data_IF_397552934405
#
_entry.id   IF_397552934405
#
_cell.length_a   1.000
_cell.length_b   1.000
_cell.length_c   1.000
_cell.angle_alpha   90.00
_cell.angle_beta   90.00
_cell.angle_gamma   90.00
#
_symmetry.space_group_name_H-M   'P 1'
#
loop_
_entity.id
_entity.type
_entity.pdbx_description
1 polymer ?
#
# COMPACT_ATOMS: atom_id res chain seq x y z
N UNK A 1 58.34 -21.71 -36.08
CA UNK A 1 57.34 -22.07 -35.39
C UNK A 1 56.57 -20.42 -34.76
N UNK A 2 57.16 -19.20 -36.09
CA UNK A 2 56.39 -18.22 -35.41
C UNK A 2 55.06 -18.14 -35.92
N UNK A 3 54.73 -18.88 -36.97
CA UNK A 3 52.61 -18.76 -37.76
C UNK A 3 51.79 -19.46 -36.71
N UNK A 4 52.22 -20.18 -35.42
CA UNK A 4 51.43 -20.58 -35.20
C UNK A 4 50.51 -19.21 -33.86
N UNK A 5 51.59 -18.82 -33.66
CA UNK A 5 51.09 -17.68 -32.22
C UNK A 5 50.20 -17.02 -33.23
N UNK A 6 50.57 -16.02 -33.77
CA UNK A 6 49.74 -15.23 -34.59
C UNK A 6 47.85 -15.62 -35.03
N UNK A 7 48.08 -16.62 -35.45
CA UNK A 7 46.47 -17.44 -35.40
C UNK A 7 45.80 -17.68 -34.24
N UNK A 8 46.54 -17.92 -33.03
CA UNK A 8 45.69 -17.51 -32.06
C UNK A 8 45.61 -16.17 -31.71
N UNK A 9 46.51 -15.45 -31.82
CA UNK A 9 45.80 -14.23 -31.36
C UNK A 9 45.06 -13.23 -31.82
N UNK A 10 44.70 -13.74 -33.74
CA UNK A 10 43.26 -13.08 -34.31
C UNK A 10 42.62 -13.90 -34.06
N UNK A 11 42.14 -15.13 -33.64
CA UNK A 11 41.24 -15.73 -32.60
C UNK A 11 40.80 -15.26 -31.79
N UNK A 12 41.88 -14.64 -30.76
CA UNK A 12 41.57 -14.27 -29.71
C UNK A 12 40.52 -12.94 -30.08
N UNK A 13 41.13 -12.52 -30.72
CA UNK A 13 40.78 -10.78 -30.92
C UNK A 13 39.15 -10.87 -31.77
N UNK A 14 39.02 -11.93 -32.33
CA UNK A 14 37.34 -12.19 -32.79
C UNK A 14 36.42 -12.64 -31.92
N UNK A 15 36.86 -13.17 -30.97
CA UNK A 15 36.59 -13.78 -30.08
C UNK A 15 35.46 -12.50 -29.12
N UNK A 16 36.34 -11.60 -28.31
CA UNK A 16 36.95 -10.78 -27.60
C UNK A 16 35.78 -9.69 -28.73
N UNK A 17 35.65 -9.35 -29.74
CA UNK A 17 34.99 -8.39 -30.48
C UNK A 17 33.41 -9.10 -30.22
N UNK A 18 33.38 -10.49 -30.57
CA UNK A 18 31.81 -11.38 -30.44
C UNK A 18 31.10 -10.89 -28.79
N UNK A 19 32.21 -10.96 -28.44
CA UNK A 19 31.59 -11.13 -26.59
C UNK A 19 31.08 -9.43 -26.52
N UNK A 20 31.84 -8.48 -27.09
CA UNK A 20 31.40 -7.38 -26.48
C UNK A 20 29.94 -7.15 -27.71
N UNK A 21 29.87 -7.55 -28.96
CA UNK A 21 28.87 -6.99 -29.59
C UNK A 21 27.71 -7.75 -28.94
N UNK A 22 27.49 -8.76 -28.53
CA UNK A 22 26.78 -9.77 -27.74
C UNK A 22 26.22 -8.33 -26.70
N UNK A 23 27.03 -8.06 -25.59
CA UNK A 23 26.82 -7.02 -24.28
C UNK A 23 26.22 -5.71 -24.83
N UNK A 24 26.83 -5.46 -26.18
CA UNK A 24 26.00 -3.92 -26.32
C UNK A 24 24.68 -4.37 -26.96
N UNK A 25 24.56 -5.44 -27.71
CA UNK A 25 22.72 -6.02 -28.04
C UNK A 25 22.11 -6.32 -26.60
N UNK A 26 22.71 -7.05 -25.81
CA UNK A 26 21.98 -7.06 -24.48
C UNK A 26 21.23 -5.98 -24.10
N UNK A 27 22.58 -4.73 -23.63
CA UNK A 27 22.57 -3.32 -23.49
C UNK A 27 20.91 -2.62 -23.39
N UNK A 28 21.01 -2.61 -25.01
CA UNK A 28 20.24 -2.11 -26.02
C UNK A 28 18.60 -2.42 -25.58
N UNK A 29 18.55 -4.13 -25.73
CA UNK A 29 17.06 -4.73 -25.44
C UNK A 29 16.96 -4.17 -24.34
N UNK A 30 17.59 -4.29 -23.25
CA UNK A 30 17.29 -3.85 -21.33
C UNK A 30 17.29 -2.24 -21.73
N UNK A 31 17.76 -1.42 -22.06
CA UNK A 31 16.99 -0.21 -22.36
C UNK A 31 15.81 -0.10 -22.80
N UNK A 32 15.60 -0.67 -23.83
CA UNK A 32 14.50 -0.68 -24.70
C UNK A 32 12.99 -1.13 -23.92
N UNK A 33 13.45 -2.19 -22.98
CA UNK A 33 12.55 -3.06 -22.14
C UNK A 33 12.32 -1.96 -21.17
N UNK A 34 13.40 -1.25 -20.55
CA UNK A 34 12.86 -0.65 -19.37
C UNK A 34 12.52 0.90 -19.57
N UNK A 35 12.92 1.32 -20.82
CA UNK A 35 12.41 2.76 -21.24
C UNK A 35 10.67 2.68 -21.43
N UNK A 36 9.94 1.40 -21.89
CA UNK A 36 8.52 1.61 -22.37
C UNK A 36 7.62 0.68 -21.35
N UNK A 37 8.12 0.86 -20.01
CA UNK A 37 7.67 0.75 -19.07
C UNK A 37 7.79 2.00 -17.98
N UNK A 38 8.87 2.52 -18.43
CA UNK A 38 8.08 4.07 -17.85
C UNK A 38 7.27 5.08 -18.72
N UNK A 39 7.21 4.97 -19.77
CA UNK A 39 5.89 5.78 -20.52
C UNK A 39 4.87 5.04 -20.86
N UNK A 40 4.46 3.69 -20.10
CA UNK A 40 3.10 3.40 -20.26
C UNK A 40 2.41 3.55 -18.89
N UNK A 41 2.97 4.59 -17.57
CA UNK A 41 2.47 5.01 -16.73
C UNK A 41 1.68 6.46 -16.72
N UNK A 42 2.04 7.03 -17.88
CA UNK A 42 1.83 7.98 -18.04
C UNK A 42 0.18 8.41 -19.32
N UNK A 43 -0.03 7.85 -19.92
CA UNK A 43 -1.53 8.02 -20.41
C UNK A 43 -2.50 8.67 -19.51
N UNK A 44 -2.81 9.55 -19.09
CA UNK A 44 -3.94 10.26 -19.02
C UNK A 44 -5.21 10.21 -19.72
N UNK A 45 -5.81 9.84 -19.25
CA UNK A 45 -7.24 8.85 -19.17
C UNK A 45 -7.97 10.49 -19.90
N UNK A 46 -8.46 10.65 -21.19
CA UNK A 46 -8.64 11.36 -21.48
C UNK A 46 -10.02 11.01 -21.36
N UNK A 47 -11.14 11.32 -19.98
CA UNK A 47 -12.54 11.01 -20.04
C UNK A 47 -13.64 12.09 -20.95
N UNK A 48 -13.63 11.64 -22.39
CA UNK A 48 -14.19 12.33 -23.31
C UNK A 48 -15.73 11.75 -22.94
N UNK A 49 -16.70 12.48 -22.97
CA UNK A 49 -17.83 12.06 -22.82
C UNK A 49 -18.50 10.73 -23.38
N UNK A 50 -18.55 9.84 -22.15
CA UNK A 50 -19.39 8.74 -22.05
C UNK A 50 -20.74 8.96 -21.88
N UNK A 51 -21.71 9.09 -22.66
CA UNK A 51 -23.30 9.79 -23.04
C UNK A 51 -23.42 8.05 -22.14
N UNK A 52 -24.32 8.41 -21.12
CA UNK A 52 -24.97 7.38 -20.48
C UNK A 52 -26.24 6.72 -21.25
N UNK A 53 -25.15 5.44 -22.19
CA UNK A 53 -26.17 4.28 -22.81
C UNK A 53 -26.29 3.09 -21.92
N UNK A 54 -27.55 3.23 -21.41
CA UNK A 54 -27.95 1.49 -21.04
C UNK A 54 -26.95 0.79 -20.48
N UNK A 55 -27.51 1.40 -18.46
CA UNK A 55 -26.54 0.32 -18.14
C UNK A 55 -27.04 -0.82 -17.96
N UNK A 56 -26.75 -2.12 -18.04
CA UNK A 56 -27.33 -3.45 -17.87
C UNK A 56 -28.36 -3.40 -16.94
N UNK A 57 -29.77 -3.92 -16.98
CA UNK A 57 -30.77 -4.41 -16.05
C UNK A 57 -30.36 -5.35 -15.48
N UNK A 58 -29.77 -5.17 -14.12
CA UNK A 58 -29.31 -6.45 -13.26
C UNK A 58 -30.57 -5.87 -11.83
N UNK A 59 -31.71 -5.67 -11.78
CA UNK A 59 -32.84 -5.48 -10.83
C UNK A 59 -32.32 -6.83 -9.73
N UNK A 60 -32.87 -7.18 -8.37
CA UNK A 60 -32.57 -5.87 -7.48
C UNK A 60 -31.89 -6.66 -6.53
N UNK A 61 -30.96 -6.31 -5.49
CA UNK A 61 -30.46 -6.46 -4.62
C UNK A 61 -30.50 -5.10 -3.51
N UNK A 62 -31.33 -4.22 -3.06
CA UNK A 62 -31.83 -3.89 -2.52
C UNK A 62 -32.13 -4.02 -0.78
N UNK A 63 -31.20 -5.09 0.01
CA UNK A 63 -31.73 -5.49 0.88
C UNK A 63 -30.43 -5.19 2.31
N UNK A 64 -29.06 -5.19 1.65
CA UNK A 64 -27.95 -5.61 2.17
C UNK A 64 -26.63 -4.64 2.65
N UNK A 65 -26.68 -3.37 1.39
CA UNK A 65 -25.92 -2.44 1.34
C UNK A 65 -25.92 -1.24 1.75
N UNK A 66 -27.23 -0.90 2.13
CA UNK A 66 -27.82 0.66 2.45
C UNK A 66 -27.04 1.35 3.51
N UNK A 67 -26.88 0.29 4.74
CA UNK A 67 -26.87 1.61 5.52
C UNK A 67 -26.09 1.80 6.44
N UNK A 68 -24.53 1.67 5.38
CA UNK A 68 -23.23 1.70 5.92
C UNK A 68 -22.16 2.57 5.09
N UNK A 69 -23.31 3.05 4.47
CA UNK A 69 -22.25 4.36 3.28
C UNK A 69 -21.51 5.33 4.12
N UNK A 70 -19.85 5.26 4.79
CA UNK A 70 -19.34 6.17 4.98
C UNK A 70 -18.79 6.91 4.30
N UNK A 71 -19.56 7.73 3.98
CA UNK A 71 -19.25 9.38 3.39
C UNK A 71 -18.48 9.90 3.82
N UNK A 72 -17.44 10.17 3.58
CA UNK A 72 -16.24 11.50 4.17
C UNK A 72 -16.55 13.00 3.51
N UNK A 73 -17.47 13.14 4.23
CA UNK A 73 -18.14 14.28 3.67
C UNK A 73 -17.29 15.25 4.55
N UNK A 74 -16.39 16.33 3.86
CA UNK A 74 -15.50 16.98 4.93
C UNK A 74 -16.56 18.42 5.35
N UNK A 75 -17.03 18.27 6.49
CA UNK A 75 -17.46 19.13 7.12
C UNK A 75 -17.03 20.68 7.55
N UNK A 76 -17.13 22.06 7.08
CA UNK A 76 -15.92 22.82 7.09
C UNK A 76 -15.44 23.13 8.13
N UNK A 77 -14.26 22.89 8.34
CA UNK A 77 -13.17 23.28 9.13
C UNK A 77 -12.25 24.54 8.62
N UNK A 78 -13.06 25.51 8.55
CA UNK A 78 -12.16 26.38 8.46
C UNK A 78 -12.20 27.38 9.32
N UNK A 79 -13.26 27.23 10.37
CA UNK A 79 -13.01 27.75 11.46
C UNK A 79 -12.37 27.69 13.07
N UNK A 80 -11.36 26.21 12.66
CA UNK A 80 -10.50 25.86 14.07
C UNK A 80 -8.80 25.80 13.67
N UNK A 81 -8.93 26.46 12.45
CA UNK A 81 -7.61 25.92 12.06
C UNK A 81 -6.28 26.41 12.73
N UNK A 82 -6.30 27.13 13.55
CA UNK A 82 -5.38 28.06 14.18
C UNK A 82 -4.95 27.57 15.75
N UNK A 83 -6.01 26.54 16.33
CA UNK A 83 -5.80 26.31 17.64
C UNK A 83 -5.27 24.56 17.97
N UNK A 84 -5.00 24.07 17.02
CA UNK A 84 -4.22 22.16 16.62
C UNK A 84 -3.14 22.07 15.98
N UNK A 85 -2.58 23.33 15.41
CA UNK A 85 -1.34 23.59 14.43
C UNK A 85 0.05 22.98 15.33
N UNK A 86 -0.19 22.26 16.37
CA UNK A 86 1.55 22.39 17.32
C UNK A 86 1.64 20.96 16.76
N UNK A 87 1.02 19.83 16.43
CA UNK A 87 1.48 18.33 16.12
C UNK A 87 1.25 17.70 15.05
N UNK A 88 -0.01 18.15 14.04
CA UNK A 88 -0.39 17.12 13.08
C UNK A 88 -0.94 18.15 11.87
N UNK A 89 -0.57 17.48 10.51
CA UNK A 89 -1.27 18.36 9.54
C UNK A 89 -2.72 18.42 9.58
N UNK A 90 -3.15 19.04 8.81
CA UNK A 90 -4.28 18.96 8.30
C UNK A 90 -5.00 18.10 7.89
N UNK A 91 -4.36 17.27 7.43
CA UNK A 91 -4.49 15.73 6.67
C UNK A 91 -4.41 14.81 8.03
N UNK A 92 -3.75 14.54 8.71
CA UNK A 92 -3.55 13.84 9.60
C UNK A 92 -4.68 13.79 10.77
N UNK A 93 -4.91 15.79 10.94
CA UNK A 93 -6.26 15.52 11.65
C UNK A 93 -7.58 15.05 10.98
N UNK A 94 -8.33 15.20 9.56
CA UNK A 94 -8.90 15.22 9.00
C UNK A 94 -9.08 13.46 9.01
N UNK A 95 -7.97 12.59 8.35
CA UNK A 95 -7.97 11.47 8.80
C UNK A 95 -7.93 10.74 10.18
N UNK A 96 -7.26 11.38 11.42
CA UNK A 96 -7.47 10.87 12.50
C UNK A 96 -8.90 10.68 12.77
N UNK A 97 -9.59 12.27 12.68
CA UNK A 97 -10.89 12.59 12.68
C UNK A 97 -12.28 10.96 12.25
N UNK A 98 -11.64 10.94 10.89
CA UNK A 98 -12.60 9.12 10.07
C UNK A 98 -12.32 8.56 10.65
N UNK A 99 -11.34 7.97 11.03
CA UNK A 99 -11.08 6.96 11.37
C UNK A 99 -11.85 6.84 13.09
N UNK A 100 -11.55 7.77 14.09
CA UNK A 100 -12.42 7.90 14.98
C UNK A 100 -13.78 7.27 15.14
N UNK A 101 -14.03 7.95 14.60
CA UNK A 101 -15.77 7.69 14.05
C UNK A 101 -16.29 6.20 13.44
N UNK A 102 -14.93 5.86 12.80
CA UNK A 102 -14.93 4.41 12.19
C UNK A 102 -14.93 3.29 13.01
N UNK A 103 -14.53 3.76 14.50
CA UNK A 103 -13.77 2.43 14.99
C UNK A 103 -14.54 2.98 16.40
N UNK A 104 -15.41 4.04 16.45
CA UNK A 104 -16.25 3.82 17.61
C UNK A 104 -15.21 3.91 19.10
N UNK A 105 -16.30 2.91 19.88
CA UNK A 105 -15.41 2.53 20.85
C UNK A 105 -14.58 0.74 20.82
N UNK A 106 -14.18 0.73 19.67
CA UNK A 106 -13.15 -0.79 19.57
C UNK A 106 -12.10 -0.87 20.14
N UNK A 107 -11.14 -2.02 20.42
CA UNK A 107 -9.78 -1.62 20.43
C UNK A 107 -9.39 -0.89 19.57
N UNK A 108 -9.24 -1.13 18.54
CA UNK A 108 -8.41 -0.12 17.98
C UNK A 108 -8.61 1.63 17.29
N UNK A 109 -9.39 1.74 18.96
CA UNK A 109 -8.89 3.34 18.93
C UNK A 109 -7.75 3.51 19.61
N UNK A 110 -7.18 2.94 20.38
CA UNK A 110 -5.81 2.66 20.69
C UNK A 110 -4.80 3.20 20.14
N UNK A 111 -4.84 2.41 18.57
CA UNK A 111 -4.12 3.03 17.67
C UNK A 111 -4.46 4.29 16.82
N UNK A 112 -5.28 4.72 16.80
CA UNK A 112 -5.98 5.58 15.93
C UNK A 112 -4.53 6.71 15.42
N UNK A 113 -4.51 7.27 16.87
CA UNK A 113 -2.98 7.98 16.53
C UNK A 113 -1.84 7.92 15.77
N UNK A 114 -1.56 6.95 15.80
CA UNK A 114 -0.46 6.04 14.78
C UNK A 114 -1.01 5.56 13.74
N UNK A 115 -2.13 5.08 13.53
CA UNK A 115 -2.97 4.89 11.96
C UNK A 115 -2.51 6.66 11.12
N UNK A 116 -3.12 7.65 11.83
CA UNK A 116 -3.11 8.91 11.44
C UNK A 116 -2.05 9.88 11.11
N UNK A 117 -0.73 9.01 11.51
CA UNK A 117 0.25 10.06 11.56
C UNK A 117 0.78 9.63 10.02
N UNK A 118 0.33 8.15 9.38
CA UNK A 118 0.73 7.61 8.30
C UNK A 118 -0.17 8.91 6.81
N UNK A 119 0.35 8.64 5.99
CA UNK A 119 -0.81 8.70 4.74
C UNK A 119 -1.58 8.53 4.37
N UNK A 120 -2.78 9.11 3.47
CA UNK A 120 -3.62 8.98 3.63
C UNK A 120 -4.62 6.97 3.01
N UNK A 121 -3.49 7.16 2.14
CA UNK A 121 -3.76 5.63 1.41
C UNK A 121 -3.53 4.41 2.27
N UNK A 122 -1.96 4.57 3.25
CA UNK A 122 -1.51 3.77 3.96
C UNK A 122 -2.91 3.67 5.16
N UNK A 123 -3.36 4.64 5.51
CA UNK A 123 -3.98 4.28 6.83
C UNK A 123 -5.16 4.26 6.40
N UNK A 124 -5.94 4.27 4.81
CA UNK A 124 -6.94 3.74 4.34
C UNK A 124 -6.73 2.20 4.11
N UNK A 125 -6.07 1.68 3.93
CA UNK A 125 -5.83 0.23 3.70
C UNK A 125 -5.65 -0.29 5.31
N UNK A 126 -5.13 0.08 6.21
CA UNK A 126 -4.41 -0.06 7.54
C UNK A 126 -5.93 -0.59 8.33
N UNK A 127 -7.38 0.06 7.96
CA UNK A 127 -8.24 0.21 8.61
C UNK A 127 -9.23 -0.78 7.79
N UNK A 128 -9.13 -1.04 6.79
CA UNK A 128 -9.62 -1.71 5.84
C UNK A 128 -9.64 -3.35 6.13
N UNK A 129 -7.90 -3.67 6.19
CA UNK A 129 -7.51 -4.78 6.31
C UNK A 129 -7.78 -5.34 8.13
N UNK A 130 -8.28 -4.26 8.86
CA UNK A 130 -8.30 -4.42 10.52
C UNK A 130 -9.85 -4.43 10.43
N UNK A 131 -10.73 -3.86 9.72
CA UNK A 131 -12.30 -4.33 9.69
C UNK A 131 -12.02 -5.40 9.33
N UNK A 132 -11.77 -6.77 8.56
CA UNK A 132 -11.51 -7.17 7.66
C UNK A 132 -11.31 -8.62 8.40
N UNK A 133 -9.86 -8.52 9.26
CA UNK A 133 -9.40 -9.65 10.29
C UNK A 133 -9.91 -9.70 11.35
N UNK A 134 -10.08 -8.55 12.50
CA UNK A 134 -10.25 -8.23 13.21
C UNK A 134 -11.50 -7.77 13.76
N UNK A 135 -12.55 -7.32 12.80
CA UNK A 135 -13.81 -5.92 12.89
C UNK A 135 -13.56 -5.28 14.27
N UNK A 136 -11.77 -3.93 13.54
CA UNK A 136 -11.32 -3.51 13.79
C UNK A 136 -11.08 -3.54 15.24
N UNK A 137 -10.36 -4.62 15.88
CA UNK A 137 -9.73 -5.43 17.09
C UNK A 137 -10.92 -6.17 18.32
N UNK A 138 -12.06 -6.59 17.04
CA UNK A 138 -13.36 -7.44 18.00
C UNK A 138 -12.66 -8.54 18.67
N UNK A 139 -12.34 -9.08 17.59
CA UNK A 139 -11.76 -10.19 17.35
C UNK A 139 -9.99 -10.78 17.35
N UNK A 140 -9.47 -9.69 18.53
CA UNK A 140 -7.94 -9.50 18.12
C UNK A 140 -7.23 -10.71 19.11
N UNK A 141 -5.93 -10.49 18.50
CA UNK A 141 -5.47 -11.44 19.35
C UNK A 141 -4.99 -10.75 21.04
N UNK A 142 -5.08 -11.98 21.94
CA UNK A 142 -4.59 -11.28 23.31
C UNK A 142 -3.84 -12.12 23.84
N UNK A 143 -2.75 -11.91 24.70
CA UNK A 143 -1.77 -12.67 25.27
C UNK A 143 -1.83 -11.69 26.49
N UNK A 144 -2.10 -13.06 27.88
CA UNK A 144 -2.03 -12.74 29.29
C UNK A 144 -3.27 -11.85 29.60
N UNK A 145 -4.40 -11.39 28.79
CA UNK A 145 -5.26 -10.71 28.98
C UNK A 145 -5.36 -9.72 28.62
N UNK A 146 -4.14 -9.09 28.04
CA UNK A 146 -3.69 -7.74 27.23
C UNK A 146 -4.28 -8.01 26.12
N UNK A 147 -4.20 -7.15 25.78
CA UNK A 147 -4.25 -6.34 23.77
C UNK A 147 -2.60 -6.60 23.26
N UNK A 148 -2.90 -7.09 21.94
CA UNK A 148 -1.28 -7.33 21.14
C UNK A 148 -0.92 -6.56 19.95
N UNK A 149 -2.03 -5.39 19.89
CA UNK A 149 -1.89 -4.17 18.76
C UNK A 149 -2.57 -4.94 17.67
N UNK A 150 -2.49 -6.11 17.23
CA UNK A 150 -2.80 -6.95 16.23
C UNK A 150 -3.93 -6.86 15.69
N UNK A 151 -4.34 -5.89 14.75
CA UNK A 151 -5.78 -5.79 14.21
C UNK A 151 -5.61 -6.27 12.55
N UNK A 152 -4.60 -6.71 12.00
CA UNK A 152 -4.57 -7.23 10.50
C UNK A 152 -4.02 -8.71 10.40
N UNK A 153 -3.68 -9.23 11.73
CA UNK A 153 -3.49 -11.07 11.03
C UNK A 153 -2.27 -11.27 11.45
N UNK A 154 -1.44 -10.51 11.72
CA UNK A 154 0.14 -10.52 11.39
C UNK A 154 0.51 -11.74 12.16
N UNK A 155 1.47 -12.45 11.18
CA UNK A 155 2.07 -13.82 12.22
C UNK A 155 3.57 -14.10 11.85
N UNK A 156 4.01 -13.13 12.27
CA UNK A 156 5.35 -13.45 12.81
C UNK A 156 6.25 -14.25 13.74
N UNK A 157 7.62 -14.33 13.63
CA UNK A 157 8.72 -14.45 14.49
C UNK A 157 8.46 -13.66 15.75
N UNK A 158 8.78 -12.72 15.94
CA UNK A 158 8.32 -11.69 16.92
C UNK A 158 7.11 -12.02 18.21
N UNK A 159 7.36 -12.10 19.64
CA UNK A 159 6.62 -12.24 20.52
C UNK A 159 5.09 -12.73 20.53
N UNK A 160 5.34 -14.07 19.91
CA UNK A 160 4.04 -14.95 19.39
C UNK A 160 2.77 -15.38 20.34
N UNK A 161 1.69 -15.40 20.24
CA UNK A 161 0.71 -15.97 21.09
C UNK A 161 0.45 -17.64 20.69
N UNK A 162 -0.24 -18.16 21.61
CA UNK A 162 0.07 -19.48 21.28
C UNK A 162 -0.73 -19.76 19.55
N UNK A 163 -1.65 -19.16 19.34
CA UNK A 163 -2.09 -18.89 17.90
C UNK A 163 -1.53 -18.86 16.84
N UNK A 164 -0.19 -17.98 17.02
CA UNK A 164 1.04 -17.69 15.99
C UNK A 164 0.54 -16.41 15.85
N UNK A 165 -0.41 -16.23 16.18
CA UNK A 165 -0.18 -14.11 16.13
C UNK A 165 1.24 -13.40 16.50
N UNK A 166 1.96 -12.15 15.94
CA UNK A 166 2.64 -11.70 16.93
C UNK A 166 1.64 -10.75 18.09
N UNK A 167 2.54 -10.93 18.70
CA UNK A 167 1.89 -9.98 19.72
C UNK A 167 3.01 -8.20 19.76
N UNK A 168 2.21 -7.38 19.69
CA UNK A 168 3.22 -5.99 19.32
C UNK A 168 3.02 -5.78 20.87
N UNK A 169 3.64 -4.78 21.37
CA UNK A 169 4.59 -4.13 22.83
C UNK A 169 3.53 -2.60 22.45
N UNK A 170 3.24 -2.14 21.55
CA UNK A 170 2.29 -0.90 21.33
C UNK A 170 2.25 -0.61 19.96
N UNK A 171 0.99 0.82 20.15
CA UNK A 171 0.53 0.76 18.76
C UNK A 171 1.86 1.11 17.82
N UNK A 172 2.79 2.06 17.88
CA UNK A 172 3.90 2.67 17.68
C UNK A 172 4.53 1.31 16.58
N UNK A 173 4.91 0.49 16.96
CA UNK A 173 5.27 -1.27 16.86
C UNK A 173 4.52 -1.91 15.74
N UNK A 174 3.17 -1.85 16.02
CA UNK A 174 2.71 -2.50 15.67
C UNK A 174 2.02 -1.68 13.85
N UNK A 175 1.78 -0.07 14.21
CA UNK A 175 1.83 0.77 12.56
C UNK A 175 3.24 0.50 12.02
#
# INVERSE_FOLDING_TARGET
MKKKNIKNKKSYARLVGLIFLVAIAVSFVFHQYYTTDVLNKGKEIKVSHIKQKKLFKIAPKEEIMSNNVLRCEPSNISSNKNRLAGKYSLNQFLIKRNIEKLVGNKPMKNMVGEIASRNLETASYLVAIAKHESNLGKFSPKKDGKDCFNYWGFRGSYNKTKSGYSCFDSPEQAV
#
